data_IF_807410365120
#
_entry.id   IF_807410365120
#
_cell.length_a   1.000
_cell.length_b   1.000
_cell.length_c   1.000
_cell.angle_alpha   90.00
_cell.angle_beta   90.00
_cell.angle_gamma   90.00
#
_symmetry.space_group_name_H-M   'P 1'
#
loop_
_entity.id
_entity.type
_entity.pdbx_description
1 polymer ?
#
# COMPACT_ATOMS: atom_id res chain seq x y z
N UNK A 1 -10.64 36.95 11.62
CA UNK A 1 -9.51 35.41 11.13
C UNK A 1 -10.59 34.34 10.42
N UNK A 2 -10.84 34.14 9.38
CA UNK A 2 -11.50 33.08 8.92
C UNK A 2 -10.75 31.87 7.95
N UNK A 3 -10.73 31.05 9.32
CA UNK A 3 -10.67 29.67 9.27
C UNK A 3 -10.73 29.59 7.44
N UNK A 4 -10.45 28.94 6.56
CA UNK A 4 -11.28 28.59 5.06
C UNK A 4 -11.13 26.92 5.90
N UNK A 5 -12.11 26.47 5.64
CA UNK A 5 -12.81 25.36 5.73
C UNK A 5 -12.81 24.74 4.33
N UNK A 6 -11.53 23.97 4.33
CA UNK A 6 -11.40 23.50 2.74
C UNK A 6 -12.88 22.61 3.02
N UNK A 7 -13.28 22.57 1.36
CA UNK A 7 -14.49 22.98 0.94
C UNK A 7 -14.28 21.30 0.80
N UNK A 8 -14.51 20.25 1.46
CA UNK A 8 -15.19 18.94 1.06
C UNK A 8 -16.40 19.26 0.32
N UNK A 9 -16.76 18.89 -1.07
CA UNK A 9 -17.83 18.57 -1.70
C UNK A 9 -18.09 17.39 -1.83
N UNK A 10 -19.23 17.28 -0.96
CA UNK A 10 -20.00 15.86 -0.81
C UNK A 10 -20.05 15.57 -2.35
N UNK A 11 -19.45 14.45 -2.93
CA UNK A 11 -19.81 14.15 -4.25
C UNK A 11 -21.26 13.73 -4.09
N UNK A 12 -22.10 13.70 -4.77
CA UNK A 12 -23.54 13.44 -5.34
C UNK A 12 -23.79 11.79 -5.84
N UNK A 13 -22.29 11.39 -5.74
CA UNK A 13 -22.04 9.87 -6.47
C UNK A 13 -21.39 9.58 -4.70
N UNK A 14 -22.66 7.95 -4.15
CA UNK A 14 -22.46 7.49 -3.04
C UNK A 14 -21.00 7.84 -2.78
N UNK A 15 -20.52 7.72 -1.63
CA UNK A 15 -19.27 8.06 -0.59
C UNK A 15 -18.41 6.68 -0.90
N UNK A 16 -18.65 5.44 -1.45
CA UNK A 16 -18.28 4.52 -1.40
C UNK A 16 -18.00 3.68 -2.98
N UNK A 17 -18.38 4.74 -4.05
CA UNK A 17 -17.25 4.96 -5.34
C UNK A 17 -16.44 5.50 -5.25
N UNK A 18 -16.03 6.65 -4.40
CA UNK A 18 -15.24 7.13 -4.01
C UNK A 18 -13.82 6.42 -3.57
N UNK A 19 -14.22 5.65 -2.45
CA UNK A 19 -13.33 4.64 -2.15
C UNK A 19 -13.08 3.94 -2.70
N UNK A 20 -13.79 3.20 -3.39
CA UNK A 20 -13.29 2.00 -4.50
C UNK A 20 -12.58 2.73 -5.58
N UNK A 21 -13.04 3.64 -6.34
CA UNK A 21 -12.05 4.39 -7.70
C UNK A 21 -10.60 4.71 -7.14
N UNK A 22 -10.02 4.41 -5.92
CA UNK A 22 -8.70 5.38 -5.40
C UNK A 22 -8.72 6.64 -5.36
N UNK A 23 -10.11 7.03 -5.63
CA UNK A 23 -9.59 8.34 -5.79
C UNK A 23 -9.29 9.22 -4.97
N UNK A 24 -10.01 9.17 -3.69
CA UNK A 24 -9.79 9.33 -2.22
C UNK A 24 -9.03 8.57 -1.11
N UNK A 25 -8.11 7.69 -2.06
CA UNK A 25 -6.86 7.05 -1.48
C UNK A 25 -5.75 7.86 -0.86
N UNK A 26 -5.74 9.23 -1.91
CA UNK A 26 -4.78 9.90 -1.51
C UNK A 26 -4.94 11.07 -0.10
N UNK A 27 -6.27 11.38 -0.36
CA UNK A 27 -7.07 12.01 1.04
C UNK A 27 -7.18 11.48 2.19
N UNK A 28 -7.36 10.21 2.11
CA UNK A 28 -7.53 9.39 3.81
C UNK A 28 -6.18 8.91 4.25
N UNK A 29 -4.91 9.84 3.98
CA UNK A 29 -3.71 9.82 4.47
C UNK A 29 -3.97 11.30 5.19
N UNK A 30 -4.77 11.93 5.11
CA UNK A 30 -5.44 13.05 5.75
C UNK A 30 -6.20 13.56 6.36
N UNK A 31 -6.96 12.43 6.66
CA UNK A 31 -8.07 12.28 7.71
C UNK A 31 -7.51 12.67 9.29
N UNK A 32 -8.25 13.34 9.75
CA UNK A 32 -8.42 14.01 10.75
C UNK A 32 -9.22 12.60 11.53
N UNK A 33 -8.72 12.16 12.96
CA UNK A 33 -9.51 11.25 14.21
C UNK A 33 -11.10 11.57 13.95
N UNK A 34 -11.91 11.49 14.13
CA UNK A 34 -13.59 11.61 13.70
C UNK A 34 -14.14 11.83 12.59
N UNK A 35 -12.97 12.24 11.31
CA UNK A 35 -13.64 12.63 9.99
C UNK A 35 -14.78 11.35 9.77
N UNK A 36 -14.16 10.08 9.55
CA UNK A 36 -15.40 9.10 9.08
C UNK A 36 -16.53 8.97 10.04
N UNK A 37 -17.00 9.23 11.21
CA UNK A 37 -17.95 9.91 11.95
C UNK A 37 -18.65 10.51 11.34
N UNK A 38 -18.28 11.65 11.02
CA UNK A 38 -18.87 12.68 10.31
C UNK A 38 -19.42 12.50 8.70
N UNK A 39 -18.86 11.51 8.12
CA UNK A 39 -19.22 10.94 6.54
C UNK A 39 -20.73 9.98 7.39
N UNK A 40 -20.18 9.11 7.98
CA UNK A 40 -21.21 8.02 8.69
C UNK A 40 -22.15 8.32 9.58
N UNK A 41 -22.93 8.75 10.07
CA UNK A 41 -23.27 9.04 10.96
C UNK A 41 -23.82 8.04 11.99
N UNK A 42 -23.80 7.17 11.37
CA UNK A 42 -24.67 5.40 11.79
C UNK A 42 -23.50 4.45 12.63
N UNK A 43 -22.16 4.69 12.36
CA UNK A 43 -21.00 4.47 12.53
C UNK A 43 -21.25 4.87 14.07
N UNK A 44 -21.08 3.48 15.51
CA UNK A 44 -20.31 4.26 16.55
C UNK A 44 -19.00 4.60 16.30
N UNK A 45 -18.65 5.66 17.04
CA UNK A 45 -17.19 5.63 17.48
C UNK A 45 -15.96 5.23 17.65
N UNK A 46 -16.16 3.99 18.11
CA UNK A 46 -15.45 2.86 18.34
C UNK A 46 -14.64 2.51 17.59
N UNK A 47 -15.85 2.45 15.97
CA UNK A 47 -16.10 1.55 14.89
C UNK A 47 -15.46 1.97 14.22
N UNK A 48 -15.97 3.77 13.74
CA UNK A 48 -15.30 4.47 13.03
C UNK A 48 -14.09 4.80 13.25
N UNK A 49 -13.33 4.91 14.62
CA UNK A 49 -11.90 5.18 15.10
C UNK A 49 -11.48 3.67 14.05
N UNK A 50 -11.71 2.83 14.74
CA UNK A 50 -11.26 1.39 13.87
C UNK A 50 -11.31 1.34 12.52
N UNK A 51 -12.49 1.33 11.62
CA UNK A 51 -12.49 1.41 10.12
C UNK A 51 -11.51 2.75 9.64
N UNK A 52 -11.34 3.99 9.88
CA UNK A 52 -10.31 4.79 9.90
C UNK A 52 -8.74 4.22 10.09
N UNK A 53 -8.38 3.44 10.71
CA UNK A 53 -7.02 3.07 11.04
C UNK A 53 -6.78 2.30 10.16
N UNK A 54 -7.62 1.02 9.98
CA UNK A 54 -7.72 0.15 8.90
C UNK A 54 -7.51 0.27 7.34
N UNK A 55 -8.36 1.69 7.25
CA UNK A 55 -8.17 2.33 5.77
C UNK A 55 -7.27 3.17 5.43
N UNK A 56 -6.85 4.00 6.84
CA UNK A 56 -5.15 4.92 6.59
C UNK A 56 -4.12 3.37 6.26
N UNK A 57 -3.97 2.66 7.26
CA UNK A 57 -3.34 1.82 7.43
C UNK A 57 -2.98 0.71 5.43
N UNK A 58 -4.33 0.26 4.91
CA UNK A 58 -4.33 -0.14 4.01
C UNK A 58 -4.01 0.47 2.96
N UNK A 59 -4.39 1.86 3.01
CA UNK A 59 -3.76 3.31 1.86
C UNK A 59 -2.60 3.33 1.34
N UNK A 60 -1.63 3.49 3.08
CA UNK A 60 -0.14 3.68 2.99
C UNK A 60 0.71 2.46 2.55
N UNK A 61 0.03 1.75 2.36
CA UNK A 61 1.12 -0.23 2.00
C UNK A 61 1.51 0.55 0.67
N UNK A 62 2.94 1.05 0.55
CA UNK A 62 4.30 1.26 -0.26
C UNK A 62 4.27 0.08 -1.38
N UNK A 63 4.19 -1.14 -0.58
CA UNK A 63 5.33 -2.45 -1.51
C UNK A 63 6.49 -2.20 -0.61
N UNK A 64 7.08 -1.45 0.17
CA UNK A 64 8.66 -1.20 -0.20
C UNK A 64 9.44 -2.08 0.56
N UNK A 65 8.90 -2.87 1.61
CA UNK A 65 9.17 -4.24 1.88
C UNK A 65 9.26 -5.52 1.28
N UNK A 66 8.37 -5.69 0.49
CA UNK A 66 8.38 -6.40 -1.04
C UNK A 66 9.72 -6.11 -2.03
N UNK A 67 9.93 -5.14 -1.75
CA UNK A 67 10.94 -4.55 -2.69
C UNK A 67 11.98 -4.94 -1.91
N UNK A 68 12.15 -4.80 -0.55
CA UNK A 68 13.53 -4.85 -0.14
C UNK A 68 13.80 -6.64 0.04
N UNK A 69 12.83 -6.88 0.26
CA UNK A 69 13.01 -8.72 -0.23
C UNK A 69 12.94 -9.21 -0.91
N UNK A 70 12.82 -8.66 -2.16
CA UNK A 70 12.91 -9.40 -3.47
C UNK A 70 14.16 -8.54 -3.71
N UNK A 71 14.81 -7.92 -4.18
CA UNK A 71 16.25 -7.43 -4.20
C UNK A 71 17.02 -8.37 -3.26
N UNK A 72 16.97 -8.62 -2.17
CA UNK A 72 17.77 -9.63 -1.15
C UNK A 72 17.55 -10.98 -1.56
N UNK A 73 16.67 -11.42 -1.28
CA UNK A 73 16.82 -12.50 -2.14
C UNK A 73 17.61 -13.20 -3.48
N UNK A 74 17.10 -12.01 -4.51
CA UNK A 74 17.64 -12.00 -5.64
C UNK A 74 19.34 -11.81 -5.74
N UNK A 75 19.70 -11.18 -5.14
CA UNK A 75 21.19 -10.97 -4.45
C UNK A 75 22.11 -12.31 -3.88
N UNK A 76 21.21 -13.05 -3.58
CA UNK A 76 21.81 -14.01 -2.71
C UNK A 76 21.58 -14.75 -3.73
N UNK A 77 20.30 -15.07 -4.39
CA UNK A 77 20.05 -16.25 -5.22
C UNK A 77 21.55 -16.16 -6.10
N UNK A 78 21.51 -15.50 -6.70
CA UNK A 78 23.00 -14.40 -7.56
C UNK A 78 24.19 -14.90 -7.32
N UNK A 79 24.73 -15.02 -6.02
CA UNK A 79 25.62 -14.99 -5.01
C UNK A 79 25.97 -16.81 -5.10
N UNK A 80 24.45 -17.24 -4.45
CA UNK A 80 24.78 -18.91 -4.38
C UNK A 80 25.29 -19.37 -5.81
N UNK A 81 24.63 -19.33 -6.79
CA UNK A 81 24.40 -19.49 -8.18
C UNK A 81 26.13 -19.53 -8.51
N UNK A 82 26.36 -18.28 -8.59
CA UNK A 82 28.60 -17.75 -9.04
C UNK A 82 29.48 -18.64 -7.70
N UNK A 83 28.87 -18.77 -7.15
CA UNK A 83 29.64 -19.66 -5.90
C UNK A 83 29.26 -21.35 -6.13
N UNK A 84 28.62 -21.73 -6.63
CA UNK A 84 28.46 -23.25 -7.33
C UNK A 84 28.89 -23.71 -8.50
N UNK A 85 29.07 -22.16 -9.25
CA UNK A 85 29.84 -22.56 -10.56
C UNK A 85 31.52 -22.52 -10.45
N UNK A 86 32.17 -22.29 -9.39
CA UNK A 86 32.99 -22.51 -9.17
C UNK A 86 34.25 -21.62 -10.05
N UNK A 87 33.46 -20.50 -9.98
CA UNK A 87 34.26 -19.10 -10.20
C UNK A 87 34.93 -18.45 -9.83
N UNK A 88 36.05 -17.61 -9.66
CA UNK A 88 36.38 -16.56 -8.95
C UNK A 88 36.23 -16.00 -8.39
N UNK A 89 35.26 -15.08 -7.16
CA UNK A 89 34.41 -14.87 -6.80
C UNK A 89 34.27 -12.43 -7.03
N UNK A 90 35.58 -12.64 -7.27
CA UNK A 90 36.23 -11.18 -7.46
C UNK A 90 35.47 -10.65 -9.31
N UNK A 91 35.25 -11.39 -10.10
CA UNK A 91 34.87 -11.08 -10.98
C UNK A 91 34.14 -9.45 -11.83
N UNK A 92 34.63 -8.46 -12.68
CA UNK A 92 33.23 -7.23 -12.57
C UNK A 92 32.02 -8.39 -12.99
N UNK A 93 31.68 -9.06 -14.01
CA UNK A 93 30.74 -9.74 -14.16
C UNK A 93 29.78 -10.16 -12.92
N UNK A 94 30.56 -10.38 -12.15
CA UNK A 94 29.81 -11.16 -11.05
C UNK A 94 29.21 -9.57 -10.43
N UNK A 95 29.68 -8.30 -9.92
CA UNK A 95 28.94 -7.28 -9.57
C UNK A 95 28.10 -7.22 -10.38
N UNK A 96 27.99 -6.98 -11.98
CA UNK A 96 26.73 -6.48 -12.86
C UNK A 96 25.76 -7.92 -12.92
N UNK A 97 25.99 -8.99 -12.88
CA UNK A 97 24.73 -9.76 -12.72
C UNK A 97 24.33 -9.51 -11.29
N UNK A 98 25.00 -9.90 -10.18
CA UNK A 98 24.59 -9.12 -9.03
C UNK A 98 23.42 -7.81 -8.72
N UNK A 99 24.15 -7.10 -9.11
CA UNK A 99 23.06 -5.56 -9.85
C UNK A 99 22.15 -5.93 -10.18
N UNK A 100 22.65 -6.46 -11.43
CA UNK A 100 20.99 -6.49 -12.42
C UNK A 100 19.69 -7.26 -11.78
N UNK A 101 20.34 -8.88 -11.40
CA UNK A 101 19.53 -9.44 -10.32
C UNK A 101 18.61 -9.04 -9.51
N UNK A 102 19.53 -7.74 -8.49
CA UNK A 102 19.21 -7.24 -7.20
C UNK A 102 18.01 -6.00 -7.82
N UNK A 103 18.20 -5.26 -9.10
CA UNK A 103 17.59 -4.30 -9.98
C UNK A 103 16.13 -4.81 -10.18
N UNK A 104 16.55 -6.41 -10.81
CA UNK A 104 15.03 -7.19 -11.30
C UNK A 104 14.24 -7.62 -10.20
N UNK A 105 15.10 -7.88 -9.30
CA UNK A 105 14.28 -8.73 -7.77
C UNK A 105 13.32 -7.77 -7.41
N UNK A 106 13.99 -5.94 -6.41
CA UNK A 106 12.94 -5.29 -6.62
C UNK A 106 12.05 -4.69 -6.95
N UNK A 107 12.00 -4.37 -8.76
CA UNK A 107 11.37 -4.11 -9.28
C UNK A 107 9.88 -5.24 -9.14
N UNK A 108 10.45 -6.69 -9.02
CA UNK A 108 9.15 -7.72 -9.21
C UNK A 108 8.42 -7.77 -8.00
N UNK A 109 9.27 -7.15 -6.94
CA UNK A 109 8.91 -6.95 -5.47
C UNK A 109 8.03 -5.75 -5.04
N UNK A 110 8.49 -4.71 -5.62
CA UNK A 110 7.36 -3.92 -5.75
C UNK A 110 6.28 -3.62 -6.34
N UNK A 111 6.33 -4.79 -7.52
CA UNK A 111 5.24 -5.00 -8.30
C UNK A 111 4.13 -5.72 -7.51
N UNK A 112 4.79 -7.13 -6.91
CA UNK A 112 4.05 -7.59 -5.89
C UNK A 112 3.38 -7.24 -4.82
N UNK A 113 3.72 -5.90 -4.03
CA UNK A 113 3.59 -5.43 -3.05
C UNK A 113 2.53 -4.81 -3.66
N UNK A 114 2.61 -4.02 -4.48
CA UNK A 114 1.55 -2.97 -5.00
C UNK A 114 0.22 -3.62 -5.41
N UNK A 115 0.19 -5.15 -5.76
CA UNK A 115 -0.85 -5.92 -6.16
C UNK A 115 -1.43 -6.53 -4.33
N UNK A 116 -0.44 -6.50 -3.41
CA UNK A 116 -1.16 -7.07 -2.46
C UNK A 116 -1.79 -6.09 -1.90
N UNK A 117 -1.00 -4.82 -1.80
CA UNK A 117 -1.77 -3.84 -1.01
C UNK A 117 -3.16 -3.45 -1.57
N UNK A 118 -3.01 -3.56 -3.19
CA UNK A 118 -4.41 -3.46 -3.31
C UNK A 118 -5.70 -4.12 -3.30
N UNK A 119 -5.29 -5.35 -3.31
CA UNK A 119 -6.40 -6.66 -2.83
C UNK A 119 -6.77 -6.63 -1.41
N UNK A 120 -5.49 -5.81 -0.05
CA UNK A 120 -5.85 -5.93 0.85
C UNK A 120 -6.85 -4.15 1.16
N UNK A 121 -6.51 -3.39 0.86
CA UNK A 121 -7.17 -2.18 1.10
C UNK A 121 -8.36 -2.32 0.28
N UNK A 122 -9.11 -2.86 -1.42
CA UNK A 122 -10.55 -3.65 -1.54
C UNK A 122 -11.00 -4.36 -0.66
N UNK A 123 -10.39 -5.25 0.11
CA UNK A 123 -11.03 -5.86 0.85
C UNK A 123 -11.97 -4.91 2.60
N UNK A 124 -10.54 -4.17 2.72
CA UNK A 124 -11.03 -3.54 3.89
C UNK A 124 -12.00 -2.33 3.32
N UNK A 125 -11.91 -2.41 1.78
CA UNK A 125 -13.47 -1.51 1.50
C UNK A 125 -14.79 -2.12 1.81
N UNK A 126 -14.68 -3.18 1.01
CA UNK A 126 -15.60 -4.01 1.04
C UNK A 126 -16.39 -4.83 2.18
N UNK A 127 -15.38 -4.84 3.25
CA UNK A 127 -15.82 -4.97 4.89
C UNK A 127 -16.54 -3.71 5.68
N UNK A 128 -16.12 -2.74 5.13
CA UNK A 128 -16.72 -1.33 5.71
C UNK A 128 -18.30 -1.17 5.11
N UNK A 129 -17.86 -1.08 3.49
CA UNK A 129 -19.06 -1.45 2.97
C UNK A 129 -20.06 -1.80 3.70
N UNK A 130 -20.09 -3.25 4.07
CA UNK A 130 -21.29 -4.02 4.67
C UNK A 130 -21.58 -3.33 6.20
N UNK A 131 -20.46 -3.02 6.75
CA UNK A 131 -20.60 -2.46 8.35
C UNK A 131 -21.87 -1.49 8.39
N UNK A 132 -21.54 -0.66 7.31
CA UNK A 132 -22.43 0.51 6.96
C UNK A 132 -23.60 -0.03 6.91
N UNK A 133 -23.61 -1.13 5.91
CA UNK A 133 -25.40 -1.21 5.71
C UNK A 133 -26.26 -2.05 6.37
N UNK A 134 -25.57 -2.74 7.44
CA UNK A 134 -26.53 -3.36 8.40
C UNK A 134 -26.69 -2.44 9.65
#
# INVERSE_FOLDING_TARGET
MSTSATGYRPLESSPFVGLRDGALRSSLRDLHPGDLTVMFPTLNEKEAARWERELIESASYCGCGEAAVGLLVSVITALVMHLSAGEPALHWHTFVVALASGAAGAVVGKGLGIVRGERRYRRVVDGFERSVRQ
#
